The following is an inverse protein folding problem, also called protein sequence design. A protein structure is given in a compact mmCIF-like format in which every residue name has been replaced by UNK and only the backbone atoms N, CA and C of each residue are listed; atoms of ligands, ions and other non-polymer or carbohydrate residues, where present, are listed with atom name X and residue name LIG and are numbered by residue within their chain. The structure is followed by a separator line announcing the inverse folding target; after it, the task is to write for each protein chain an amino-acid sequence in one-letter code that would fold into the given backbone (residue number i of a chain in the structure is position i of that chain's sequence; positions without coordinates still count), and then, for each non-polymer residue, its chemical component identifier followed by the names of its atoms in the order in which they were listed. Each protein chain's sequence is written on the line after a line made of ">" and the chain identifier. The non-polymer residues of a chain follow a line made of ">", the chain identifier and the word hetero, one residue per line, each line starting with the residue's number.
data_IF_124282936963
#
_entry.id   IF_124282936963
#
_cell.length_a   1.000
_cell.length_b   1.000
_cell.length_c   1.000
_cell.angle_alpha   90.00
_cell.angle_beta   90.00
_cell.angle_gamma   90.00
#
_symmetry.space_group_name_H-M   'P 1'
#
loop_
_entity.id
_entity.type
_entity.pdbx_description
1 polymer ?
#
# COMPACT_ATOMS: atom_id res chain seq x y z
N UNK A 1 13.50 0.45 66.57
CA UNK A 1 13.11 1.03 66.10
C UNK A 1 12.88 2.21 64.76
N UNK A 2 14.30 3.08 65.09
CA UNK A 2 15.01 3.96 64.03
C UNK A 2 15.42 3.39 62.81
N UNK A 3 16.27 2.04 62.95
CA UNK A 3 16.45 1.55 62.11
C UNK A 3 15.52 0.62 60.86
N UNK A 4 14.30 0.31 61.41
CA UNK A 4 13.09 -0.45 60.94
C UNK A 4 12.33 0.57 59.94
N UNK A 5 12.42 1.90 60.91
CA UNK A 5 11.83 3.35 60.39
C UNK A 5 12.88 3.13 58.84
N UNK A 6 14.39 3.58 59.33
CA UNK A 6 15.19 4.09 57.98
C UNK A 6 15.23 2.96 56.74
N UNK A 7 14.97 1.23 56.92
CA UNK A 7 14.84 0.13 56.22
C UNK A 7 13.42 0.46 55.48
N UNK A 8 12.57 1.20 56.09
CA UNK A 8 11.47 1.17 55.49
C UNK A 8 11.20 2.87 54.61
N UNK A 9 11.78 3.52 54.86
CA UNK A 9 12.05 4.82 54.02
C UNK A 9 13.07 4.28 52.77
N UNK A 10 13.80 3.96 52.89
CA UNK A 10 14.95 3.43 51.98
C UNK A 10 14.27 2.36 51.01
N UNK A 11 13.58 1.40 51.10
CA UNK A 11 12.40 0.42 50.71
C UNK A 11 11.54 1.16 49.76
N UNK A 12 10.94 2.37 50.49
CA UNK A 12 9.76 3.11 49.73
C UNK A 12 10.49 4.21 48.52
N UNK A 13 11.62 4.82 48.88
CA UNK A 13 12.47 5.70 48.21
C UNK A 13 12.79 5.38 46.90
N UNK A 14 12.80 3.67 46.75
CA UNK A 14 13.80 3.05 45.98
C UNK A 14 12.80 2.57 45.63
N UNK A 15 11.36 2.18 45.82
CA UNK A 15 10.05 1.64 44.63
C UNK A 15 9.80 2.81 43.68
N UNK A 16 9.43 4.11 44.70
CA UNK A 16 9.21 5.14 43.82
C UNK A 16 10.24 5.40 42.97
N UNK A 17 11.61 5.42 43.08
CA UNK A 17 12.72 5.84 41.77
C UNK A 17 12.77 5.05 40.58
N UNK A 18 12.25 3.14 40.87
CA UNK A 18 11.81 2.74 40.06
C UNK A 18 10.60 2.90 38.90
N UNK A 19 9.32 2.97 39.75
CA UNK A 19 8.20 3.48 39.22
C UNK A 19 8.38 4.45 38.02
N UNK A 20 9.13 5.86 38.36
CA UNK A 20 9.17 6.93 37.85
C UNK A 20 10.06 6.45 36.51
N UNK A 21 11.35 5.66 36.85
CA UNK A 21 12.53 5.13 35.84
C UNK A 21 11.54 4.31 34.57
N UNK A 22 10.57 4.02 34.77
CA UNK A 22 9.44 3.07 34.33
C UNK A 22 8.61 4.18 33.29
N UNK A 23 8.08 5.02 34.11
CA UNK A 23 7.26 5.86 33.68
C UNK A 23 8.20 7.00 32.41
N UNK A 24 9.04 7.00 32.51
CA UNK A 24 9.59 8.15 31.69
C UNK A 24 10.15 6.48 30.62
N UNK A 25 10.40 5.84 30.80
CA UNK A 25 10.77 4.35 29.49
C UNK A 25 9.33 4.40 28.53
N UNK A 26 8.28 4.47 29.57
CA UNK A 26 7.14 4.61 28.77
C UNK A 26 6.74 5.67 27.44
N UNK A 27 7.41 6.76 28.39
CA UNK A 27 7.11 7.93 27.91
C UNK A 27 8.20 7.60 26.27
N UNK A 28 9.23 7.85 26.63
CA UNK A 28 10.31 7.36 25.27
C UNK A 28 9.50 6.38 24.54
N UNK A 29 8.67 5.39 24.82
CA UNK A 29 8.58 4.35 23.84
C UNK A 29 7.47 4.99 23.13
N UNK A 30 6.53 5.29 23.84
CA UNK A 30 5.14 5.97 23.37
C UNK A 30 5.86 6.98 21.73
N UNK A 31 6.72 8.14 22.62
CA UNK A 31 7.45 8.85 21.48
C UNK A 31 7.83 8.20 20.13
N UNK A 32 8.44 7.37 20.51
CA UNK A 32 9.35 6.82 19.45
C UNK A 32 8.26 5.87 18.18
N UNK A 33 7.23 5.47 19.19
CA UNK A 33 5.70 4.76 18.36
C UNK A 33 5.18 6.06 17.49
N UNK A 34 4.68 7.00 17.99
CA UNK A 34 4.57 8.10 17.21
C UNK A 34 4.98 8.46 16.03
N UNK A 35 6.57 8.33 16.49
CA UNK A 35 7.37 9.21 15.35
C UNK A 35 7.44 7.40 14.22
N UNK A 36 7.41 6.67 14.46
CA UNK A 36 7.37 5.30 13.66
C UNK A 36 5.64 5.62 12.66
N UNK A 37 4.85 6.14 13.48
CA UNK A 37 3.53 6.26 12.58
C UNK A 37 3.45 7.43 11.55
N UNK A 38 4.38 8.50 11.93
CA UNK A 38 4.30 9.46 10.96
C UNK A 38 5.44 9.70 10.38
N UNK A 39 6.50 8.44 10.08
CA UNK A 39 7.27 7.88 9.07
C UNK A 39 6.54 7.27 8.00
N UNK A 40 5.55 5.82 8.96
CA UNK A 40 5.06 5.35 7.75
C UNK A 40 3.57 6.24 6.83
N UNK A 41 3.02 7.34 7.61
CA UNK A 41 2.39 8.04 7.10
C UNK A 41 2.87 9.02 5.70
N UNK A 42 3.83 9.33 6.27
CA UNK A 42 4.72 9.98 5.12
C UNK A 42 5.19 9.05 4.08
N UNK A 43 5.32 7.94 3.90
CA UNK A 43 5.69 6.52 3.01
C UNK A 43 4.45 6.55 2.45
N UNK A 44 3.45 5.79 2.64
CA UNK A 44 2.02 6.04 2.40
C UNK A 44 1.65 7.31 1.59
N UNK A 45 1.79 8.48 1.69
CA UNK A 45 1.35 9.49 0.73
C UNK A 45 2.69 9.47 -0.35
N UNK A 46 4.39 9.21 0.15
CA UNK A 46 4.64 8.75 -1.06
C UNK A 46 3.89 7.54 -1.97
N UNK A 47 3.81 6.64 -1.73
CA UNK A 47 2.81 5.31 -2.48
C UNK A 47 1.57 6.15 -3.37
N UNK A 48 1.15 6.66 -2.69
CA UNK A 48 0.14 7.12 -3.25
C UNK A 48 0.00 8.27 -4.66
N UNK A 49 1.31 8.95 -4.26
CA UNK A 49 1.74 9.70 -5.45
C UNK A 49 2.08 8.71 -6.64
N UNK A 50 2.58 7.54 -6.60
CA UNK A 50 3.21 7.06 -7.44
C UNK A 50 2.27 6.20 -7.93
N UNK A 51 0.43 6.09 -8.13
CA UNK A 51 -0.34 5.55 -8.76
C UNK A 51 -1.84 6.17 -8.92
N UNK A 52 -2.25 6.09 -9.95
CA UNK A 52 -3.18 6.59 -10.47
C UNK A 52 -4.71 6.56 -8.98
N UNK A 53 -5.49 7.32 -9.02
CA UNK A 53 -6.35 7.17 -8.02
C UNK A 53 -6.86 5.55 -8.57
N UNK A 54 -7.94 5.10 -7.89
CA UNK A 54 -8.57 4.01 -8.05
C UNK A 54 -9.67 3.79 -9.41
N UNK A 55 -10.32 5.02 -9.34
CA UNK A 55 -11.26 5.35 -10.30
C UNK A 55 -10.75 5.65 -11.89
N UNK A 56 -9.26 6.04 -11.72
CA UNK A 56 -8.97 6.48 -12.99
C UNK A 56 -8.06 4.75 -13.57
N UNK A 57 -7.52 4.01 -12.74
CA UNK A 57 -7.06 3.06 -12.94
C UNK A 57 -7.94 1.80 -13.50
N UNK A 58 -9.30 1.99 -12.79
CA UNK A 58 -10.92 1.60 -13.65
C UNK A 58 -11.09 1.82 -14.90
N UNK A 59 -11.07 3.21 -15.16
CA UNK A 59 -11.25 4.57 -16.59
C UNK A 59 -10.10 3.71 -17.43
N UNK A 60 -8.98 3.52 -17.18
CA UNK A 60 -7.90 3.30 -18.04
C UNK A 60 -7.99 1.74 -18.38
N UNK A 61 -8.49 0.84 -18.23
CA UNK A 61 -9.03 -0.38 -18.46
C UNK A 61 -10.02 -0.67 -18.92
N UNK A 62 -10.68 0.25 -18.91
CA UNK A 62 -11.62 0.23 -19.84
C UNK A 62 -11.55 0.69 -21.46
N UNK A 63 -10.83 1.71 -20.90
CA UNK A 63 -10.00 2.51 -22.71
C UNK A 63 -9.31 1.17 -23.58
N UNK A 64 -8.76 0.24 -22.67
CA UNK A 64 -8.03 -0.24 -23.41
C UNK A 64 -8.82 -1.90 -23.53
N UNK A 65 -10.19 -2.03 -22.54
CA UNK A 65 -10.80 -3.10 -23.25
C UNK A 65 -11.76 -3.13 -24.15
N UNK A 66 -12.06 -1.39 -24.68
CA UNK A 66 -12.83 -1.17 -25.78
C UNK A 66 -11.78 -1.27 -27.03
N UNK A 67 -10.71 -0.47 -26.74
CA UNK A 67 -9.48 -0.96 -28.14
C UNK A 67 -9.12 -1.74 -28.64
N UNK A 68 -9.14 -3.15 -27.75
CA UNK A 68 -9.18 -4.69 -28.16
C UNK A 68 -10.98 -4.86 -28.40
N UNK A 69 -11.43 -4.66 -28.14
CA UNK A 69 -13.11 -4.79 -28.78
C UNK A 69 -13.12 -4.30 -29.80
N UNK A 70 -12.52 -2.91 -30.25
CA UNK A 70 -12.30 -2.59 -31.82
C UNK A 70 -11.65 -3.55 -32.52
N UNK A 71 -10.54 -3.32 -32.05
CA UNK A 71 -9.25 -4.34 -32.49
C UNK A 71 -10.06 -5.86 -33.01
N UNK A 72 -10.66 -6.47 -31.91
CA UNK A 72 -11.48 -8.00 -32.11
C UNK A 72 -12.47 -7.44 -33.57
N UNK A 73 -13.34 -6.93 -33.45
CA UNK A 73 -13.95 -6.29 -34.19
C UNK A 73 -13.54 -6.01 -35.42
N UNK A 74 -12.68 -5.54 -35.81
CA UNK A 74 -12.01 -5.15 -36.99
C UNK A 74 -11.46 -6.85 -37.94
N UNK A 75 -10.72 -7.81 -36.68
CA UNK A 75 -9.92 -8.59 -37.30
C UNK A 75 -11.51 -9.52 -37.70
N UNK A 76 -12.56 -9.43 -37.20
CA UNK A 76 -13.62 -10.49 -37.65
C UNK A 76 -14.48 -9.14 -39.09
N UNK A 77 -14.06 -8.36 -39.31
CA UNK A 77 -14.89 -7.54 -40.72
C UNK A 77 -13.56 -7.99 -41.70
N UNK A 78 -12.38 -7.50 -41.04
CA UNK A 78 -11.14 -8.38 -42.46
C UNK A 78 -11.60 -9.69 -42.82
N UNK A 79 -11.59 -10.68 -41.87
CA UNK A 79 -12.09 -12.27 -42.50
C UNK A 79 -13.16 -12.44 -43.35
N UNK A 80 -14.09 -11.62 -43.00
CA UNK A 80 -15.20 -11.72 -43.85
C UNK A 80 -15.50 -11.22 -45.43
N UNK A 81 -14.13 -10.34 -45.61
CA UNK A 81 -13.64 -9.53 -47.07
C UNK A 81 -12.82 -10.41 -47.22
N UNK A 82 -13.57 -10.51 -49.45
CA UNK A 82 -12.60 -11.29 -50.09
C UNK A 82 -11.36 -10.74 -50.30
N UNK A 83 -10.36 -11.54 -49.71
CA UNK A 83 -9.17 -11.82 -49.66
C UNK A 83 -7.88 -11.52 -51.27
N UNK A 84 -8.67 -12.00 -52.45
CA UNK A 84 -8.25 -12.08 -53.55
C UNK A 84 -7.76 -10.44 -54.29
N UNK A 85 -8.60 -9.66 -53.93
CA UNK A 85 -8.45 -7.77 -54.07
C UNK A 85 -7.60 -7.42 -53.02
N UNK A 86 -7.64 -7.80 -52.29
CA UNK A 86 -6.98 -6.73 -50.96
C UNK A 86 -5.60 -6.39 -51.14
N UNK A 87 -4.56 -7.07 -51.35
CA UNK A 87 -3.25 -6.77 -51.82
C UNK A 87 -3.26 -5.19 -52.86
N UNK A 88 -3.85 -5.31 -53.78
CA UNK A 88 -3.97 -4.72 -54.55
C UNK A 88 -4.13 -3.34 -54.96
N UNK A 89 -5.60 -3.59 -53.67
CA UNK A 89 -5.74 -2.32 -53.10
C UNK A 89 -5.23 -1.49 -52.15
N UNK A 90 -4.57 -1.97 -51.07
CA UNK A 90 -3.76 -1.72 -49.58
C UNK A 90 -2.62 -1.87 -50.00
N UNK A 91 -2.26 -2.68 -50.34
CA UNK A 91 0.02 -2.90 -50.60
C UNK A 91 0.27 -3.83 -49.07
N UNK A 92 -0.92 -4.49 -48.21
CA UNK A 92 -0.63 -4.81 -47.55
C UNK A 92 -1.68 -6.71 -47.46
N UNK A 93 -1.08 -7.69 -47.37
CA UNK A 93 -2.01 -8.98 -47.25
C UNK A 93 -2.57 -8.59 -46.11
N UNK A 94 -3.55 -9.47 -46.54
CA UNK A 94 -4.81 -9.30 -45.01
C UNK A 94 -4.49 -10.68 -44.09
N UNK A 95 -3.46 -11.27 -43.86
CA UNK A 95 -2.64 -11.91 -43.18
C UNK A 95 -1.47 -10.96 -42.54
N UNK A 96 -0.76 -9.85 -43.05
CA UNK A 96 -0.68 -8.87 -42.57
C UNK A 96 -0.55 -8.01 -41.36
N UNK A 97 -2.31 -8.05 -41.78
CA UNK A 97 -3.00 -6.49 -41.11
C UNK A 97 -3.54 -7.53 -39.73
N UNK A 98 -4.20 -8.56 -40.26
CA UNK A 98 -4.51 -9.54 -39.14
C UNK A 98 -3.53 -9.86 -38.06
N UNK A 99 -1.83 -9.89 -37.89
CA UNK A 99 -0.94 -10.03 -37.67
C UNK A 99 -0.75 -9.28 -37.01
N UNK A 100 -0.43 -7.65 -37.34
CA UNK A 100 -0.41 -6.29 -36.90
C UNK A 100 -1.50 -6.06 -35.71
N UNK A 101 -2.75 -6.23 -36.09
CA UNK A 101 -3.63 -6.38 -35.08
C UNK A 101 -3.71 -7.06 -33.62
N UNK A 102 -2.84 -8.87 -33.96
CA UNK A 102 -2.93 -9.63 -32.79
C UNK A 102 -1.70 -8.95 -31.97
N UNK A 103 -1.04 -8.33 -32.80
CA UNK A 103 0.14 -7.82 -32.17
C UNK A 103 -0.24 -6.78 -31.19
N UNK A 104 -0.86 -5.57 -31.46
CA UNK A 104 -1.56 -4.54 -30.68
C UNK A 104 -2.14 -4.96 -29.66
N UNK A 105 -3.24 -6.31 -29.92
CA UNK A 105 -3.87 -6.64 -28.84
C UNK A 105 -2.91 -6.99 -27.82
N UNK A 106 -1.98 -7.75 -28.30
CA UNK A 106 -0.98 -8.47 -27.16
C UNK A 106 -0.30 -7.46 -26.46
N UNK A 107 0.52 -6.43 -26.89
CA UNK A 107 0.84 -4.91 -26.64
C UNK A 107 0.21 -4.60 -25.43
N UNK A 108 -1.45 -4.27 -25.80
CA UNK A 108 -2.19 -3.83 -24.89
C UNK A 108 -2.81 -4.53 -23.86
N UNK A 109 -2.81 -5.82 -23.48
CA UNK A 109 -2.77 -6.82 -22.66
C UNK A 109 -1.47 -6.67 -21.81
N UNK A 110 -0.28 -6.94 -22.53
CA UNK A 110 0.79 -6.78 -21.73
C UNK A 110 0.89 -5.03 -20.83
N UNK A 111 0.58 -4.16 -21.43
CA UNK A 111 0.88 -2.58 -21.02
C UNK A 111 -0.54 -2.60 -19.61
N UNK A 112 -1.70 -3.31 -20.01
CA UNK A 112 -2.64 -3.56 -18.92
C UNK A 112 -1.88 -4.42 -17.40
N UNK A 113 -1.02 -5.37 -17.77
CA UNK A 113 -0.80 -6.26 -17.14
C UNK A 113 0.07 -5.82 -16.28
N UNK A 114 1.05 -4.87 -16.35
CA UNK A 114 2.11 -4.21 -16.03
C UNK A 114 1.91 -2.96 -15.37
N UNK A 115 0.65 -1.99 -15.59
CA UNK A 115 -0.10 -1.29 -15.00
C UNK A 115 -0.53 -1.49 -13.88
N UNK A 116 -1.42 -3.40 -13.95
CA UNK A 116 -2.19 -3.81 -12.86
C UNK A 116 -1.58 -4.16 -11.80
N UNK A 117 -0.22 -5.13 -11.87
CA UNK A 117 0.95 -5.63 -11.01
C UNK A 117 1.35 -4.08 -10.40
N UNK A 118 1.92 -3.40 -10.81
CA UNK A 118 2.39 -1.81 -10.40
C UNK A 118 1.33 -1.50 -9.30
N UNK A 119 -0.21 -1.40 -9.67
CA UNK A 119 -0.88 -0.69 -8.91
C UNK A 119 -1.55 -1.69 -7.77
N UNK A 120 -1.72 -3.17 -8.03
CA UNK A 120 -1.82 -3.83 -6.92
C UNK A 120 -0.29 -3.90 -5.95
N UNK A 121 0.45 -3.82 -6.52
CA UNK A 121 2.05 -3.75 -5.32
C UNK A 121 2.16 -2.58 -4.40
N UNK A 122 1.76 -1.44 -4.78
CA UNK A 122 1.50 0.14 -4.26
C UNK A 122 0.12 -0.15 -3.40
N UNK A 123 -0.55 -0.81 -3.54
CA UNK A 123 -2.09 -0.43 -2.88
C UNK A 123 -1.29 -1.22 -1.60
N UNK A 124 -0.95 -2.85 -1.68
CA UNK A 124 -1.00 -3.74 -0.59
C UNK A 124 0.22 -3.19 0.12
N UNK A 125 1.16 -2.64 -0.22
CA UNK A 125 2.37 -1.86 0.81
C UNK A 125 1.66 -0.90 1.47
N UNK A 126 0.45 -0.26 1.04
CA UNK A 126 0.07 0.84 1.75
C UNK A 126 -1.00 0.50 2.62
N UNK A 127 -1.63 -0.90 2.40
CA UNK A 127 -2.16 -1.65 3.68
C UNK A 127 -1.38 -2.01 4.62
N UNK A 128 -0.22 -2.55 3.94
CA UNK A 128 0.82 -3.17 4.90
C UNK A 128 1.46 -1.93 6.07
N UNK A 129 1.47 -0.90 5.80
CA UNK A 129 1.87 0.72 6.66
C UNK A 129 1.01 0.55 7.20
N UNK A 130 -0.45 0.45 6.88
CA UNK A 130 -1.87 1.10 7.38
C UNK A 130 -1.47 -0.20 8.96
N UNK A 131 -1.52 -1.55 8.94
CA UNK A 131 -1.56 -2.64 9.62
C UNK A 131 -1.05 -2.40 10.33
N UNK A 132 0.73 -1.88 10.21
CA UNK A 132 1.44 -1.52 10.89
C UNK A 132 1.18 -0.42 12.08
N UNK A 133 1.03 0.62 11.66
CA UNK A 133 0.31 1.63 12.36
C UNK A 133 -0.61 1.42 13.26
N UNK A 134 -1.55 0.47 12.98
CA UNK A 134 -2.46 0.15 13.57
C UNK A 134 -1.84 -0.92 15.09
N UNK A 135 -0.94 -1.18 14.97
CA UNK A 135 -0.18 -2.48 15.67
C UNK A 135 0.32 -1.39 16.67
N UNK A 136 1.35 0.09 16.14
CA UNK A 136 1.88 0.75 17.09
C UNK A 136 0.42 1.49 17.75
N UNK A 137 -0.36 2.26 17.29
CA UNK A 137 -1.65 2.99 17.91
C UNK A 137 -2.02 2.03 19.69
N UNK A 138 -2.21 0.35 18.61
CA UNK A 138 -2.53 -0.14 19.85
C UNK A 138 -1.74 -0.61 21.10
N UNK A 139 -0.21 -0.66 20.74
CA UNK A 139 0.86 -0.82 21.69
C UNK A 139 1.12 0.98 22.36
N UNK A 140 0.77 1.84 21.96
CA UNK A 140 0.92 2.75 22.71
C UNK A 140 -0.46 3.52 23.80
N UNK A 141 -1.50 2.80 22.97
CA UNK A 141 -3.03 2.54 24.34
C UNK A 141 -2.43 1.89 25.42
N UNK A 142 -1.56 0.50 25.22
CA UNK A 142 -1.07 -0.58 26.17
C UNK A 142 -0.44 0.33 26.92
N UNK A 143 0.62 1.24 26.50
CA UNK A 143 1.44 1.56 27.52
C UNK A 143 0.83 3.08 28.44
N UNK A 144 -0.13 3.56 27.57
CA UNK A 144 -0.76 4.42 27.93
C UNK A 144 -1.41 4.25 29.32
N UNK A 145 -2.50 2.96 29.30
CA UNK A 145 -2.75 2.33 30.43
C UNK A 145 -1.56 1.77 31.60
N UNK A 146 -0.58 1.02 31.59
CA UNK A 146 0.23 0.69 31.98
C UNK A 146 0.93 2.05 32.68
N UNK A 147 1.09 3.04 32.03
CA UNK A 147 1.71 4.53 32.96
C UNK A 147 0.51 4.97 33.58
N UNK A 148 -0.52 4.99 33.19
CA UNK A 148 -1.52 5.40 34.69
C UNK A 148 -1.99 4.20 36.00
N UNK A 149 -1.56 2.79 35.21
CA UNK A 149 -1.68 2.10 36.65
C UNK A 149 -0.81 2.53 37.88
N UNK A 150 0.72 2.66 37.05
CA UNK A 150 1.67 2.95 38.03
C UNK A 150 1.27 4.25 38.75
N UNK A 151 1.16 5.30 37.82
CA UNK A 151 0.63 6.52 38.86
C UNK A 151 0.20 6.56 39.53
N UNK A 152 -0.88 5.90 39.48
CA UNK A 152 -1.94 5.55 40.76
C UNK A 152 -1.61 4.88 41.84
N UNK A 153 -0.09 4.21 41.55
CA UNK A 153 0.84 3.35 42.33
C UNK A 153 1.74 4.07 43.53
N UNK A 154 1.80 5.20 42.87
CA UNK A 154 2.90 6.06 43.72
C UNK A 154 2.32 6.90 44.49
#
# INVERSE_FOLDING_TARGET
>A
MLIFLINFLVIKSTDIASKNARIKKIEEDIEDYENDIKMNLGIIESLKSKINSSATHVTNKLKIDREIFELESEKYRLKRENSANYYKKYGKTMEQVLNEINGKIKNLNEEWLSQERTYSEVVSNIEGYKRINELHKSKIHSLRIEKANIQWSI
#
